data_IF_465253353337
#
_entry.id   IF_465253353337
#
_cell.length_a   1.000
_cell.length_b   1.000
_cell.length_c   1.000
_cell.angle_alpha   90.00
_cell.angle_beta   90.00
_cell.angle_gamma   90.00
#
_symmetry.space_group_name_H-M   'P 1'
#
loop_
_entity.id
_entity.type
_entity.pdbx_description
1 polymer ?
#
# COMPACT_ATOMS: atom_id res chain seq x y z
N UNK A 1 -17.59 9.46 -4.42
CA UNK A 1 -16.88 8.68 -4.62
C UNK A 1 -15.94 7.60 -4.10
N UNK A 2 -15.15 8.01 -2.83
CA UNK A 2 -14.34 7.13 -2.30
C UNK A 2 -14.88 6.00 -1.52
N UNK A 3 -14.58 4.94 -1.21
CA UNK A 3 -14.89 4.11 -0.66
C UNK A 3 -15.43 4.50 1.05
N UNK A 4 -15.97 3.49 1.41
CA UNK A 4 -16.54 3.60 2.56
C UNK A 4 -15.96 3.91 3.62
N UNK A 5 -15.30 4.29 4.85
CA UNK A 5 -14.23 4.80 5.36
C UNK A 5 -13.06 5.68 5.50
N UNK A 6 -13.02 5.95 4.03
CA UNK A 6 -11.84 6.87 3.50
C UNK A 6 -12.49 8.22 3.76
N UNK A 7 -12.77 9.24 5.01
CA UNK A 7 -13.05 10.27 4.96
C UNK A 7 -12.10 11.38 4.51
N UNK A 8 -10.48 11.10 4.68
CA UNK A 8 -9.77 12.34 4.47
C UNK A 8 -9.27 11.91 2.77
N UNK A 9 -8.52 13.44 2.80
CA UNK A 9 -7.50 13.25 1.42
C UNK A 9 -6.40 14.08 1.64
N UNK A 10 -5.20 13.48 1.04
CA UNK A 10 -4.10 14.52 0.87
C UNK A 10 -3.74 14.58 -0.40
N UNK A 11 -3.56 16.00 -1.27
CA UNK A 11 -3.42 15.89 -2.72
C UNK A 11 -2.20 16.18 -2.89
N UNK A 12 -1.68 16.00 -3.83
CA UNK A 12 -0.01 15.89 -4.36
C UNK A 12 0.24 15.88 -5.47
N UNK A 13 1.40 16.25 -6.32
CA UNK A 13 1.66 16.40 -7.80
C UNK A 13 2.31 15.17 -8.33
N UNK A 14 2.45 14.02 -8.03
CA UNK A 14 2.77 12.93 -9.15
C UNK A 14 2.68 11.68 -8.00
N UNK A 15 2.89 10.54 -8.68
CA UNK A 15 2.63 9.04 -8.49
C UNK A 15 3.06 8.80 -6.97
N UNK A 16 4.51 8.57 -7.35
CA UNK A 16 5.55 8.53 -5.98
C UNK A 16 5.12 9.18 -4.69
N UNK A 17 4.84 10.11 -4.96
CA UNK A 17 4.38 11.10 -3.52
C UNK A 17 3.42 11.02 -2.98
N UNK A 18 2.40 10.21 -3.76
CA UNK A 18 0.92 9.70 -2.87
C UNK A 18 1.91 8.47 -1.90
N UNK A 19 2.44 7.57 -2.42
CA UNK A 19 3.40 6.38 -1.82
C UNK A 19 3.77 6.87 -0.56
N UNK A 20 4.91 7.71 -0.86
CA UNK A 20 5.81 8.39 0.48
C UNK A 20 5.09 8.70 1.01
N UNK A 21 4.09 9.47 0.91
CA UNK A 21 3.25 10.07 2.27
C UNK A 21 2.86 8.53 3.30
N UNK A 22 1.75 8.11 1.73
CA UNK A 22 0.90 7.12 2.89
C UNK A 22 2.13 5.92 3.78
N UNK A 23 3.40 6.18 3.01
CA UNK A 23 4.28 5.22 4.78
C UNK A 23 4.61 6.05 5.49
N UNK A 24 4.61 7.19 5.24
CA UNK A 24 4.92 8.27 6.44
C UNK A 24 4.10 8.71 7.50
N UNK A 25 2.81 9.10 7.04
CA UNK A 25 1.76 8.85 7.46
C UNK A 25 1.24 7.13 8.55
N UNK A 26 1.50 6.60 7.94
CA UNK A 26 1.36 5.13 8.25
C UNK A 26 2.03 4.95 9.32
N UNK A 27 3.16 4.80 9.35
CA UNK A 27 4.79 5.34 10.59
C UNK A 27 4.33 6.24 11.83
N UNK A 28 4.00 7.40 11.22
CA UNK A 28 3.89 8.51 12.22
C UNK A 28 2.67 7.95 12.98
N UNK A 29 1.67 7.93 12.57
CA UNK A 29 0.74 7.37 13.04
C UNK A 29 0.97 6.47 14.42
N UNK A 30 1.36 5.33 13.84
CA UNK A 30 2.03 4.63 15.17
C UNK A 30 2.62 4.75 16.11
N UNK A 31 3.86 5.94 15.95
CA UNK A 31 4.87 6.31 16.58
C UNK A 31 3.63 7.37 17.68
N UNK A 32 2.54 8.01 17.16
CA UNK A 32 2.10 9.15 17.81
C UNK A 32 0.59 7.96 18.84
N UNK A 33 0.61 7.02 18.44
CA UNK A 33 0.09 6.00 18.80
C UNK A 33 0.49 5.02 20.14
N UNK A 34 1.79 5.54 19.90
CA UNK A 34 2.72 4.54 21.59
C UNK A 34 3.63 3.29 20.73
N UNK A 35 3.65 3.04 19.65
CA UNK A 35 4.09 2.37 18.80
C UNK A 35 5.27 3.14 17.82
N UNK A 36 6.15 3.23 18.41
CA UNK A 36 7.54 3.69 17.81
C UNK A 36 8.37 2.83 17.12
N UNK A 37 8.08 1.18 17.65
CA UNK A 37 9.48 0.34 16.98
C UNK A 37 8.55 -0.26 15.82
N UNK A 38 7.49 0.14 15.02
CA UNK A 38 7.02 -0.30 14.23
C UNK A 38 7.08 0.56 12.92
N UNK A 39 8.64 0.42 12.49
CA UNK A 39 9.81 0.45 11.33
C UNK A 39 10.02 0.67 10.18
N UNK A 40 9.52 -0.69 9.97
CA UNK A 40 9.24 -1.63 8.84
C UNK A 40 8.14 -1.66 7.71
N UNK A 41 8.11 -2.27 6.98
CA UNK A 41 7.05 -2.34 6.14
C UNK A 41 7.11 -3.26 5.40
N UNK A 42 6.00 -4.32 4.62
CA UNK A 42 5.72 -5.35 4.39
C UNK A 42 5.37 -5.15 2.83
N UNK A 43 5.83 -5.19 1.78
CA UNK A 43 5.60 -5.46 0.36
C UNK A 43 5.82 -6.41 -0.19
N UNK A 44 4.96 -6.60 -1.95
CA UNK A 44 4.34 -8.00 -2.11
C UNK A 44 6.30 -8.75 -3.50
N UNK A 45 6.72 -9.47 -3.90
CA UNK A 45 7.47 -9.70 -4.79
C UNK A 45 6.80 -9.31 -6.05
N UNK A 46 7.73 -8.78 -6.77
CA UNK A 46 7.63 -8.33 -8.06
C UNK A 46 6.64 -6.78 -7.68
N UNK A 47 6.44 -6.06 -6.85
CA UNK A 47 5.64 -5.32 -6.82
C UNK A 47 6.75 -4.14 -7.53
N UNK A 48 5.84 -2.44 -7.87
CA UNK A 48 6.41 -1.25 -8.42
C UNK A 48 5.32 -0.48 -7.38
N UNK A 49 5.54 0.43 -6.86
CA UNK A 49 5.27 1.49 -6.39
C UNK A 49 5.69 2.98 -6.67
N UNK A 50 6.37 2.97 -7.40
CA UNK A 50 6.85 4.21 -7.94
C UNK A 50 9.08 4.58 -7.54
N UNK A 51 9.18 5.55 -8.10
CA UNK A 51 10.60 5.75 -8.19
C UNK A 51 11.29 7.07 -7.21
N UNK A 52 10.83 7.27 -6.01
CA UNK A 52 11.56 7.91 -4.73
C UNK A 52 11.93 6.84 -3.77
N UNK A 53 12.88 7.53 -3.09
CA UNK A 53 13.16 6.49 -2.53
C UNK A 53 12.44 5.41 -1.49
N UNK A 54 11.57 6.37 -0.72
CA UNK A 54 10.47 5.19 -0.65
C UNK A 54 9.78 4.40 -0.39
N UNK A 55 8.85 4.88 -1.95
CA UNK A 55 7.84 4.07 -3.15
C UNK A 55 8.98 3.37 -3.86
N UNK A 56 10.39 3.18 -4.04
CA UNK A 56 11.48 2.12 -4.90
C UNK A 56 12.29 1.18 -3.58
N UNK A 57 11.94 1.53 -2.47
CA UNK A 57 12.40 0.54 -1.30
C UNK A 57 11.46 -0.67 -1.48
N UNK A 58 9.83 -0.04 -1.62
CA UNK A 58 8.95 -1.17 -1.84
C UNK A 58 8.66 -1.69 -2.79
N UNK A 59 9.36 -1.53 -3.96
CA UNK A 59 9.08 -2.31 -5.20
C UNK A 59 10.22 -3.52 -5.20
N UNK A 60 10.60 -4.72 -5.90
CA UNK A 60 11.00 -5.45 -6.44
C UNK A 60 11.15 -6.09 -7.83
N UNK A 61 11.49 -4.96 -8.37
CA UNK A 61 12.06 -4.88 -9.67
C UNK A 61 13.37 -4.73 -9.66
N UNK A 62 14.64 -5.94 -9.69
CA UNK A 62 15.90 -5.34 -10.01
C UNK A 62 16.15 -4.56 -10.78
N UNK A 63 15.81 -4.08 -11.97
CA UNK A 63 16.33 -2.88 -12.70
C UNK A 63 15.76 -1.40 -12.25
N UNK A 64 15.13 -1.28 -10.98
CA UNK A 64 14.76 -0.06 -10.96
C UNK A 64 15.27 0.32 -9.58
N UNK A 65 15.70 -0.79 -8.98
CA UNK A 65 16.48 -0.66 -7.37
C UNK A 65 18.29 -0.84 -7.46
N UNK A 66 18.72 -1.64 -8.32
CA UNK A 66 19.77 -1.92 -8.20
C UNK A 66 21.38 -1.13 -8.03
N UNK A 67 20.84 0.27 -8.92
CA UNK A 67 22.02 1.20 -8.53
C UNK A 67 21.33 1.96 -7.22
N UNK A 68 20.53 2.45 -7.05
CA UNK A 68 19.93 2.83 -5.58
C UNK A 68 19.95 2.03 -4.57
N UNK A 69 20.29 0.75 -4.27
CA UNK A 69 20.48 0.23 -3.05
C UNK A 69 20.88 0.34 -2.25
N UNK A 70 21.86 1.09 -2.38
CA UNK A 70 22.60 1.58 -0.64
C UNK A 70 22.14 2.82 0.09
N UNK A 71 20.79 3.14 -0.63
CA UNK A 71 19.98 4.29 -0.40
C UNK A 71 18.21 4.04 -0.24
N UNK A 72 17.92 2.60 -0.03
CA UNK A 72 16.89 2.04 0.14
C UNK A 72 16.54 1.06 1.64
N UNK A 73 15.18 1.57 2.22
CA UNK A 73 15.23 0.97 2.75
C UNK A 73 14.84 -0.79 2.98
N UNK A 74 14.94 -1.57 4.20
CA UNK A 74 14.79 -3.11 3.73
C UNK A 74 14.01 -3.37 3.93
N UNK A 75 12.36 -3.70 3.30
CA UNK A 75 10.78 -4.47 3.56
C UNK A 75 11.22 -5.69 3.69
N UNK A 76 10.40 -6.33 4.38
CA UNK A 76 9.68 -7.67 4.50
C UNK A 76 9.18 -7.56 3.27
N UNK A 77 9.62 -8.45 2.13
CA UNK A 77 8.66 -9.42 1.03
C UNK A 77 8.08 -10.69 1.11
N UNK A 78 6.51 -10.55 1.31
CA UNK A 78 6.24 -11.40 0.84
C UNK A 78 5.74 -11.91 -0.64
N UNK A 79 5.31 -13.36 -0.59
CA UNK A 79 4.89 -13.80 -2.29
C UNK A 79 4.17 -13.03 -2.60
N UNK A 80 4.64 -12.58 -4.04
CA UNK A 80 3.29 -12.24 -5.15
C UNK A 80 2.21 -13.75 -5.44
N UNK A 81 1.15 -13.09 -5.03
CA UNK A 81 -0.25 -14.16 -4.95
C UNK A 81 -0.45 -14.49 -6.81
N UNK A 82 0.39 -14.14 -7.64
CA UNK A 82 -0.35 -14.16 -9.11
C UNK A 82 0.03 -15.20 -9.79
N UNK A 83 -0.80 -15.51 -10.99
CA UNK A 83 -0.99 -17.11 -11.45
C UNK A 83 0.30 -17.16 -12.42
N UNK A 84 1.21 -17.01 -12.14
CA UNK A 84 2.12 -17.44 -12.48
C UNK A 84 3.21 -17.84 -11.52
N UNK A 85 2.94 -18.12 -10.56
CA UNK A 85 3.94 -18.80 -9.28
C UNK A 85 2.52 -19.93 -8.83
N UNK A 86 1.45 -20.19 -9.48
CA UNK A 86 0.18 -21.35 -9.70
C UNK A 86 0.74 -22.73 -10.09
N UNK A 87 0.78 -23.78 -8.67
CA UNK A 87 1.21 -24.56 -8.80
C UNK A 87 0.17 -25.90 -10.02
N UNK A 88 0.64 -27.13 -10.71
CA UNK A 88 -0.02 -27.39 -11.54
C UNK A 88 -1.82 -27.98 -11.53
N UNK A 89 -1.86 -27.97 -9.97
CA UNK A 89 -3.56 -28.55 -9.77
C UNK A 89 -3.67 -27.61 -8.57
N UNK A 90 -3.31 -26.37 -8.77
CA UNK A 90 -4.21 -25.16 -8.07
C UNK A 90 -4.95 -24.26 -8.90
N UNK A 91 -6.15 -23.63 -8.10
CA UNK A 91 -6.58 -22.70 -8.75
C UNK A 91 -6.18 -21.80 -8.34
N UNK A 92 -6.48 -20.24 -9.03
CA UNK A 92 -6.22 -19.01 -8.84
C UNK A 92 -6.29 -18.73 -7.06
N UNK A 93 -7.38 -18.94 -6.84
CA UNK A 93 -8.18 -19.03 -5.45
C UNK A 93 -7.20 -19.66 -4.54
N UNK A 94 -7.04 -20.66 -4.62
CA UNK A 94 -5.62 -21.64 -3.92
C UNK A 94 -4.46 -21.06 -3.84
N UNK A 95 -3.90 -20.82 -4.90
CA UNK A 95 -2.30 -20.21 -5.19
C UNK A 95 -2.38 -18.67 -4.40
N UNK A 96 -3.40 -18.45 -4.43
CA UNK A 96 -3.65 -16.66 -3.57
C UNK A 96 -3.81 -16.90 -1.76
N UNK A 97 -4.51 -18.02 -1.77
CA UNK A 97 -4.50 -18.87 -0.17
C UNK A 97 -3.51 -19.02 0.25
N UNK A 98 -2.41 -19.76 -0.65
CA UNK A 98 -1.31 -20.01 -0.14
C UNK A 98 -0.51 -19.05 0.34
N UNK A 99 -0.32 -17.91 -0.84
CA UNK A 99 0.70 -17.12 -0.72
C UNK A 99 0.29 -16.27 0.87
N UNK A 100 -0.93 -16.01 0.94
CA UNK A 100 -1.67 -15.36 2.41
C UNK A 100 -1.53 -16.27 3.67
N UNK A 101 -1.34 -17.27 3.47
CA UNK A 101 -0.71 -18.17 4.53
C UNK A 101 0.70 -18.02 4.49
N UNK A 102 1.49 -17.54 3.74
CA UNK A 102 3.39 -17.13 3.73
C UNK A 102 3.16 -15.39 4.54
N UNK A 103 1.91 -14.84 4.13
CA UNK A 103 1.88 -13.50 4.49
C UNK A 103 1.92 -13.71 6.14
N UNK A 104 0.63 -14.32 6.60
CA UNK A 104 0.09 -14.48 7.37
C UNK A 104 1.47 -14.65 8.62
N UNK A 105 2.56 -15.75 8.26
CA UNK A 105 3.23 -16.42 8.76
C UNK A 105 5.10 -14.93 8.82
N UNK A 106 5.26 -14.35 7.90
CA UNK A 106 5.50 -12.87 7.94
C UNK A 106 4.72 -12.37 9.41
N UNK A 107 3.91 -11.88 9.04
CA UNK A 107 3.25 -10.66 9.95
C UNK A 107 2.93 -11.71 11.52
N UNK A 108 2.91 -12.73 11.23
CA UNK A 108 2.98 -13.70 13.13
C UNK A 108 4.32 -13.18 13.38
N UNK A 109 5.10 -13.80 12.87
CA UNK A 109 6.73 -12.97 13.60
C UNK A 109 7.37 -11.88 13.56
N UNK A 110 6.96 -10.57 12.91
CA UNK A 110 7.40 -9.04 12.90
C UNK A 110 6.08 -8.57 12.93
N UNK A 111 5.16 -8.39 13.44
CA UNK A 111 3.98 -7.03 13.32
C UNK A 111 4.08 -6.53 14.36
N UNK A 112 5.20 -6.68 15.06
CA UNK A 112 5.80 -5.72 16.39
C UNK A 112 6.74 -4.90 15.69
N UNK A 113 7.18 -4.99 14.45
CA UNK A 113 8.52 -3.87 13.93
C UNK A 113 7.61 -3.49 12.42
N UNK A 114 5.87 -3.54 12.08
CA UNK A 114 5.86 -3.62 10.67
C UNK A 114 4.84 -2.33 11.18
N UNK A 115 5.03 -1.46 9.91
CA UNK A 115 4.00 0.00 10.47
C UNK A 115 2.78 -0.83 9.48
N UNK A 116 3.04 -0.82 8.27
CA UNK A 116 2.22 -1.43 7.04
C UNK A 116 2.31 -2.87 6.16
N UNK A 117 1.70 -3.02 5.55
CA UNK A 117 1.43 -3.91 4.34
C UNK A 117 0.70 -3.05 3.09
N UNK A 118 2.11 -3.14 2.15
CA UNK A 118 1.57 -2.28 0.73
C UNK A 118 1.63 -3.25 -0.56
N UNK A 119 0.30 -3.16 -1.09
CA UNK A 119 0.36 -3.84 -2.59
C UNK A 119 -0.19 -3.03 -3.32
N UNK A 120 -0.26 -3.86 -4.60
CA UNK A 120 -1.16 -3.29 -5.86
C UNK A 120 -2.36 -4.25 -6.16
N UNK A 121 -3.54 -3.58 -5.93
CA UNK A 121 -4.37 -4.39 -5.08
C UNK A 121 -4.75 -5.24 -7.30
N UNK A 122 -4.97 -6.66 -7.29
CA UNK A 122 -5.49 -7.44 -7.86
C UNK A 122 -4.65 -7.52 -9.05
N UNK A 123 -3.71 -6.82 -9.35
CA UNK A 123 -2.59 -6.50 -10.67
C UNK A 123 -1.25 -5.80 -10.69
N UNK A 124 -0.25 -6.48 -10.59
CA UNK A 124 0.84 -5.86 -10.01
C UNK A 124 1.24 -5.60 -11.92
N UNK A 125 1.67 -4.16 -11.99
CA UNK A 125 1.24 -3.84 -13.97
C UNK A 125 2.85 -3.67 -14.27
N UNK A 126 3.42 -2.98 -13.32
CA UNK A 126 5.19 -2.85 -14.02
C UNK A 126 5.92 -3.97 -13.57
N UNK A 127 5.45 -5.12 -12.56
CA UNK A 127 5.74 -6.24 -12.70
C UNK A 127 5.56 -7.44 -13.72
N UNK A 128 4.86 -7.13 -14.86
CA UNK A 128 4.92 -7.22 -15.73
C UNK A 128 3.00 -8.20 -15.92
N UNK A 129 2.45 -6.87 -15.52
CA UNK A 129 0.58 -7.46 -15.48
C UNK A 129 0.46 -8.57 -14.56
N UNK A 130 1.27 -8.81 -13.72
CA UNK A 130 0.88 -10.01 -12.55
C UNK A 130 -0.52 -10.18 -12.55
N UNK A 131 -1.43 -10.70 -12.64
CA UNK A 131 -2.60 -10.61 -11.34
C UNK A 131 -2.91 -12.22 -11.01
N UNK A 132 -3.91 -11.67 -9.89
CA UNK A 132 -4.40 -12.51 -8.56
C UNK A 132 -5.78 -12.23 -8.42
N UNK A 133 -6.43 -13.32 -7.96
CA UNK A 133 -7.30 -13.90 -7.17
C UNK A 133 -7.65 -12.80 -6.32
N UNK A 134 -9.25 -11.86 -6.33
CA UNK A 134 -9.40 -10.89 -4.87
C UNK A 134 -9.40 -11.44 -3.71
N UNK A 135 -9.47 -12.93 -3.64
CA UNK A 135 -9.51 -13.59 -1.94
C UNK A 135 -8.27 -13.19 -1.49
N UNK A 136 -6.84 -12.49 -2.31
CA UNK A 136 -5.93 -12.33 -1.38
C UNK A 136 -5.96 -10.90 -0.41
N UNK A 137 -6.82 -10.31 -1.16
CA UNK A 137 -6.62 -8.83 -0.67
C UNK A 137 -8.06 -8.98 0.39
N UNK A 138 -9.23 -10.10 0.90
CA UNK A 138 -9.81 -10.65 1.66
C UNK A 138 -8.67 -10.66 2.77
N UNK A 139 -7.78 -11.90 2.48
CA UNK A 139 -6.91 -12.14 3.49
C UNK A 139 -6.03 -11.11 4.06
N UNK A 140 -5.44 -10.85 3.19
CA UNK A 140 -4.36 -9.43 3.30
C UNK A 140 -5.01 -8.29 4.44
N UNK A 141 -6.48 -7.66 4.36
CA UNK A 141 -7.05 -6.91 4.91
C UNK A 141 -7.35 -7.69 6.65
N UNK A 142 -7.77 -8.76 6.48
CA UNK A 142 -8.23 -9.96 8.10
C UNK A 142 -6.77 -9.76 8.51
N UNK A 143 -5.79 -10.05 7.87
CA UNK A 143 -4.44 -10.32 8.79
C UNK A 143 -4.00 -9.05 9.06
N UNK A 144 -4.06 -7.91 8.13
CA UNK A 144 -3.75 -6.69 8.56
C UNK A 144 -4.25 -5.88 10.08
N UNK A 145 -5.50 -6.30 9.94
CA UNK A 145 -6.32 -5.59 10.61
C UNK A 145 -6.27 -7.10 12.41
N UNK A 146 -6.06 -8.10 11.96
CA UNK A 146 -5.61 -9.02 13.39
C UNK A 146 -4.39 -8.82 14.04
N UNK A 147 -3.52 -8.07 13.35
CA UNK A 147 -2.09 -7.82 13.32
C UNK A 147 -2.01 -6.34 14.09
N UNK A 148 -2.85 -5.78 13.75
CA UNK A 148 -2.60 -4.33 14.09
C UNK A 148 -1.63 -3.39 13.16
N UNK A 149 -1.76 -3.97 11.95
CA UNK A 149 -0.62 -3.46 10.52
C UNK A 149 -1.54 -2.56 9.75
N UNK A 150 -1.52 -1.42 9.21
CA UNK A 150 -1.84 -0.54 8.41
C UNK A 150 -1.61 -1.45 6.91
N UNK A 151 -2.89 -1.37 6.34
CA UNK A 151 -3.17 -1.73 4.61
C UNK A 151 -2.73 -0.60 3.78
N UNK A 152 -2.03 -0.64 2.93
CA UNK A 152 -1.82 0.61 1.57
C UNK A 152 -1.92 -0.26 0.23
N UNK A 153 -3.30 0.28 0.11
CA UNK A 153 -3.88 -0.10 -1.46
C UNK A 153 -3.21 0.60 -2.46
N UNK A 154 -2.16 0.62 -3.01
CA UNK A 154 -1.88 1.58 -3.91
C UNK A 154 -2.92 0.95 -5.42
N UNK A 155 -3.90 1.83 -5.66
CA UNK A 155 -4.69 1.97 -7.24
C UNK A 155 -4.20 3.03 -7.91
N UNK A 156 -2.78 3.52 -8.09
CA UNK A 156 -2.07 4.31 -8.45
C UNK A 156 -2.54 4.19 -10.55
N UNK A 157 -2.62 2.55 -10.70
CA UNK A 157 -2.52 2.16 -11.79
C UNK A 157 -3.78 1.64 -12.31
N UNK A 158 -4.40 0.91 -11.03
CA UNK A 158 -5.82 0.19 -10.78
C UNK A 158 -7.19 0.59 -10.86
N UNK A 159 -6.92 1.70 -10.34
CA UNK A 159 -8.33 2.21 -9.78
C UNK A 159 -8.68 2.85 -11.28
N UNK A 160 -10.00 4.31 -10.87
CA UNK A 160 -10.90 4.43 -12.23
C UNK A 160 -11.64 3.43 -12.86
N UNK A 161 -11.79 2.25 -12.83
CA UNK A 161 -12.63 1.32 -13.50
C UNK A 161 -11.68 -0.02 -14.32
N UNK A 162 -10.35 0.45 -14.54
CA UNK A 162 -9.23 -0.24 -14.94
C UNK A 162 -9.89 -1.73 -14.89
N UNK A 163 -10.00 -2.17 -13.24
CA UNK A 163 -10.29 -3.89 -13.39
C UNK A 163 -11.73 -4.08 -13.25
N UNK A 164 -12.60 -3.28 -13.65
CA UNK A 164 -13.93 -3.02 -13.38
C UNK A 164 -14.87 -2.85 -12.80
N UNK A 165 -14.31 -2.62 -11.60
CA UNK A 165 -14.96 -2.09 -10.55
C UNK A 165 -14.68 -0.76 -10.45
N UNK A 166 -15.09 0.48 -9.64
CA UNK A 166 -14.29 1.81 -10.01
C UNK A 166 -13.40 2.14 -8.92
N UNK A 167 -12.74 1.21 -7.85
CA UNK A 167 -11.47 0.81 -7.61
C UNK A 167 -12.00 -1.08 -6.96
N UNK A 168 -10.25 -0.97 -7.34
CA UNK A 168 -9.88 -2.77 -7.55
C UNK A 168 -10.68 -2.91 -6.34
N UNK A 169 -9.82 -2.55 -5.23
CA UNK A 169 -10.40 -3.38 -3.55
C UNK A 169 -12.11 -3.56 -3.75
N UNK A 170 -13.15 -2.72 -4.08
CA UNK A 170 -14.13 -3.40 -3.94
C UNK A 170 -14.51 -4.96 -4.70
N UNK A 171 -14.08 -5.24 -5.14
CA UNK A 171 -13.97 -6.70 -5.66
C UNK A 171 -13.71 -7.88 -4.81
N UNK A 172 -13.17 -7.34 -3.86
CA UNK A 172 -13.03 -7.98 -2.54
C UNK A 172 -13.90 -7.69 -1.29
N UNK A 173 -14.37 -6.46 -1.66
CA UNK A 173 -15.73 -6.06 -0.86
C UNK A 173 -14.80 -5.36 0.59
N UNK A 174 -13.27 -4.66 0.45
CA UNK A 174 -12.52 -4.20 2.01
C UNK A 174 -12.28 -2.85 1.21
N UNK A 175 -11.99 -2.36 2.31
CA UNK A 175 -11.50 -0.78 2.62
C UNK A 175 -10.39 -0.92 2.97
N UNK A 176 -9.06 -0.22 2.36
CA UNK A 176 -7.63 -0.20 3.13
C UNK A 176 -7.98 1.06 3.83
N UNK A 177 -6.35 0.88 5.10
CA UNK A 177 -6.40 2.02 5.72
C UNK A 177 -5.49 3.30 4.96
N UNK A 178 -5.09 3.28 4.04
CA UNK A 178 -4.81 4.56 3.33
C UNK A 178 -5.10 3.93 1.39
N UNK A 179 -5.31 4.74 0.56
CA UNK A 179 -5.77 4.45 -0.90
C UNK A 179 -4.88 5.53 -1.58
N UNK A 180 -3.66 4.89 -2.57
CA UNK A 180 -2.85 5.75 -3.07
C UNK A 180 -3.58 6.18 -4.81
N UNK A 181 -3.97 7.49 -5.34
CA UNK A 181 -4.64 7.20 -6.38
C UNK A 181 -3.91 8.22 -7.14
N UNK A 182 -3.92 8.59 -8.26
CA UNK A 182 -2.96 9.09 -9.70
C UNK A 182 -3.37 8.81 -11.34
N UNK A 183 -2.90 8.78 -12.05
CA UNK A 183 -3.40 8.38 -13.16
C UNK A 183 -4.65 8.46 -13.68
N UNK A 184 -5.29 7.90 -13.71
CA UNK A 184 -7.19 7.89 -14.02
C UNK A 184 -7.42 8.96 -13.28
N UNK A 185 -6.97 9.63 -11.89
CA UNK A 185 -7.40 10.94 -11.33
C UNK A 185 -7.71 11.89 -12.06
N UNK A 186 -6.40 12.32 -13.37
CA UNK A 186 -6.36 13.01 -14.50
C UNK A 186 -6.90 12.70 -15.36
N UNK A 187 -6.46 11.85 -15.87
CA UNK A 187 -6.82 11.10 -17.50
C UNK A 187 -5.11 10.93 -17.52
N UNK A 188 -3.96 12.03 -17.03
CA UNK A 188 -2.71 12.58 -17.47
C UNK A 188 -2.62 13.45 -18.11
N UNK A 189 -4.12 14.27 -17.69
CA UNK A 189 -4.00 16.08 -18.07
C UNK A 189 -3.27 16.80 -17.22
N UNK A 190 -2.98 16.26 -15.79
CA UNK A 190 -1.96 16.94 -15.24
C UNK A 190 -1.63 16.04 -13.99
N UNK A 191 -0.02 16.63 -13.87
CA UNK A 191 0.59 15.34 -12.58
C UNK A 191 -0.42 16.37 -11.22
N UNK A 192 -1.06 14.92 -11.54
CA UNK A 192 -1.68 15.19 -9.21
C UNK A 192 -2.15 13.21 -9.16
N UNK A 193 -1.55 13.46 -7.89
CA UNK A 193 -2.15 12.01 -7.08
C UNK A 193 -2.65 12.51 -5.41
N UNK A 194 -3.37 11.94 -5.15
CA UNK A 194 -4.04 11.39 -3.68
C UNK A 194 -3.51 10.65 -3.03
N UNK A 195 -3.65 10.82 -1.36
CA UNK A 195 -4.23 9.71 -0.77
C UNK A 195 -5.27 9.61 0.37
N UNK A 196 -6.04 8.96 0.33
CA UNK A 196 -7.30 8.68 1.10
C UNK A 196 -6.85 8.08 2.16
N UNK A 197 -6.98 8.25 3.60
CA UNK A 197 -6.63 7.79 4.55
C UNK A 197 -8.45 7.73 5.44
N UNK A 198 -8.49 6.90 6.68
CA UNK A 198 -9.44 6.91 7.75
C UNK A 198 -9.58 7.84 8.67
N UNK A 199 -10.56 7.97 9.17
CA UNK A 199 -10.81 8.75 10.40
C UNK A 199 -9.69 8.74 11.71
N UNK A 200 -9.60 7.61 12.21
CA UNK A 200 -8.78 6.88 13.43
C UNK A 200 -7.06 7.03 12.88
N UNK A 201 -6.22 7.34 11.34
CA UNK A 201 -5.33 7.37 11.10
C UNK A 201 -5.11 9.16 11.20
N UNK A 202 -6.18 9.89 10.76
CA UNK A 202 -6.45 11.30 10.84
C UNK A 202 -6.28 11.73 12.30
N UNK A 203 -7.21 11.22 13.10
CA UNK A 203 -7.17 11.51 14.67
C UNK A 203 -6.15 11.40 15.67
N UNK A 204 -5.04 10.45 14.74
CA UNK A 204 -3.80 10.32 15.61
C UNK A 204 -3.11 11.36 15.49
N UNK A 205 -3.40 12.15 14.59
CA UNK A 205 -2.32 13.55 14.18
C UNK A 205 -2.90 14.83 14.67
N UNK A 206 -4.31 14.61 15.40
CA UNK A 206 -4.44 15.65 16.46
C UNK A 206 -3.94 15.47 17.50
N UNK A 207 -2.99 17.35 17.89
CA UNK A 207 -2.73 17.09 19.27
C UNK A 207 -2.26 18.60 19.29
N UNK A 208 -1.95 19.63 20.31
CA UNK A 208 -1.61 20.45 20.86
C UNK A 208 -0.19 20.63 20.87
N UNK A 209 0.66 19.52 20.32
CA UNK A 209 1.96 19.21 20.62
C UNK A 209 2.19 19.45 18.57
N UNK A 210 3.58 20.02 18.30
CA UNK A 210 3.52 20.21 16.48
C UNK A 210 4.03 19.81 16.43
N UNK A 211 5.01 18.46 17.30
CA UNK A 211 5.55 17.25 17.07
C UNK A 211 4.61 16.36 16.31
N UNK A 212 3.49 15.82 16.92
CA UNK A 212 2.71 14.80 16.55
C UNK A 212 1.94 15.19 15.28
N UNK A 213 2.09 16.70 14.56
CA UNK A 213 1.42 16.63 13.64
C UNK A 213 2.42 16.15 12.02
N UNK A 214 1.69 16.16 11.06
CA UNK A 214 1.81 15.57 9.68
C UNK A 214 2.34 16.89 9.10
N UNK A 215 3.80 17.06 9.53
CA UNK A 215 4.79 17.83 8.61
C UNK A 215 5.54 18.03 7.26
N UNK A 216 4.37 17.84 5.74
CA UNK A 216 4.73 17.05 5.05
C UNK A 216 3.71 18.28 4.30
N UNK A 217 4.44 19.36 3.84
CA UNK A 217 3.58 20.59 2.81
C UNK A 217 4.40 20.74 1.94
N UNK A 218 3.63 21.68 0.81
CA UNK A 218 3.97 21.88 -0.42
C UNK A 218 3.51 22.82 -0.42
N UNK A 219 3.36 23.71 -1.80
CA UNK A 219 2.87 25.35 -1.83
C UNK A 219 1.93 25.58 -2.11
N UNK A 220 1.31 24.42 -1.89
CA UNK A 220 -0.38 24.87 -2.21
C UNK A 220 -1.50 23.84 -0.78
N UNK A 221 -0.81 23.43 0.01
CA UNK A 221 -1.51 22.96 1.49
C UNK A 221 -1.38 24.03 2.02
N UNK A 222 -2.34 25.02 2.41
CA UNK A 222 -2.67 25.83 3.54
C UNK A 222 -2.64 25.17 5.09
#
# INVERSE_FOLDING_TARGET
LSPDGLSRVFFFFFCSAAVEVALKMSFHSHANQGKPATTRFIALRNSYHGETLGALSMADIPLYRQVYSPLLLEPLFAPSPDYFGKYEHETDAQCALRCAAELEAIMAKHHHEVSALILEPLVQCAGGMRMYHPVYLEQARRLCTHYGIHLIADEIAVGFGRTGSFFACEQAAISPDFLCLSKGLTGGFLPMSAVLTTEPVFESFLSSERSRGFLHSHSYTG
#
